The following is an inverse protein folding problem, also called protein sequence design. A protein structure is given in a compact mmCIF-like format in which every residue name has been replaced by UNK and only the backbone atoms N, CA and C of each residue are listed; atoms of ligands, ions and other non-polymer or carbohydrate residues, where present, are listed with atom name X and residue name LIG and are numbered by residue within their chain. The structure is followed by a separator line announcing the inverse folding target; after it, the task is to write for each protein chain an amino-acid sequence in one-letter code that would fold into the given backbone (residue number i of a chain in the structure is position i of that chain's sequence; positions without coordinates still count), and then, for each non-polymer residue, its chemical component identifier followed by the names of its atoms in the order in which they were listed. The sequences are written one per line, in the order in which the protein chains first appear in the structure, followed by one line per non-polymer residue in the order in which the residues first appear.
data_IF_573942819553
#
_entry.id   IF_573942819553
#
_cell.length_a   1.000
_cell.length_b   1.000
_cell.length_c   1.000
_cell.angle_alpha   90.00
_cell.angle_beta   90.00
_cell.angle_gamma   90.00
#
_symmetry.space_group_name_H-M   'P 1'
#
loop_
_entity.id
_entity.type
_entity.pdbx_description
1 polymer ?
#
# COMPACT_ATOMS: atom_id res chain seq x y z
N UNK A 1 -30.35 11.84 3.65
CA UNK A 1 -30.41 11.33 2.69
C UNK A 1 -29.71 12.41 1.57
N UNK A 2 -28.51 12.12 1.25
CA UNK A 2 -27.21 13.10 0.09
C UNK A 2 -28.13 12.35 -1.23
N UNK A 3 -28.71 13.23 -1.98
CA UNK A 3 -28.99 12.81 -3.15
C UNK A 3 -28.02 12.87 -4.18
N UNK A 4 -27.74 11.10 -4.63
CA UNK A 4 -26.35 10.93 -5.58
C UNK A 4 -26.93 11.30 -6.88
N UNK A 5 -28.25 11.72 -7.42
CA UNK A 5 -28.22 12.36 -8.78
C UNK A 5 -27.97 13.29 -9.06
N UNK A 6 -27.20 14.30 -7.68
CA UNK A 6 -26.98 15.46 -8.53
C UNK A 6 -25.47 15.14 -8.46
N UNK A 7 -24.52 14.31 -8.17
CA UNK A 7 -23.17 13.81 -8.65
C UNK A 7 -23.34 13.41 -9.98
N UNK A 8 -24.01 13.02 -10.47
CA UNK A 8 -24.04 12.42 -11.92
C UNK A 8 -24.17 14.00 -13.01
N UNK A 9 -25.07 14.87 -12.52
CA UNK A 9 -25.20 15.97 -12.99
C UNK A 9 -24.49 16.70 -13.30
N UNK A 10 -23.04 16.82 -12.04
CA UNK A 10 -22.08 17.96 -11.69
C UNK A 10 -21.19 16.84 -12.87
N UNK A 11 -21.03 16.04 -13.00
CA UNK A 11 -19.96 15.17 -13.49
C UNK A 11 -20.46 15.22 -15.50
N UNK A 12 -21.48 15.30 -15.59
CA UNK A 12 -22.00 15.85 -16.93
C UNK A 12 -21.65 17.03 -17.80
N UNK A 13 -20.54 17.16 -17.45
CA UNK A 13 -19.37 18.51 -18.01
C UNK A 13 -18.74 18.09 -19.08
N UNK A 14 -19.89 17.21 -20.15
CA UNK A 14 -19.43 16.69 -21.26
C UNK A 14 -18.19 17.36 -22.28
N UNK A 15 -18.10 18.92 -22.01
CA UNK A 15 -17.36 19.61 -22.41
C UNK A 15 -16.13 19.85 -21.75
N UNK A 16 -16.06 19.46 -20.86
CA UNK A 16 -14.61 19.88 -19.88
C UNK A 16 -13.98 18.13 -20.08
N UNK A 17 -14.59 16.99 -19.73
CA UNK A 17 -14.51 15.55 -20.04
C UNK A 17 -13.42 15.27 -21.63
N UNK A 18 -14.47 15.66 -22.30
CA UNK A 18 -14.10 16.05 -24.06
C UNK A 18 -12.81 16.87 -24.06
N UNK A 19 -13.18 18.32 -23.69
CA UNK A 19 -11.30 18.94 -23.33
C UNK A 19 -10.19 18.15 -22.86
N UNK A 20 -10.33 17.42 -21.63
CA UNK A 20 -9.52 16.42 -21.14
C UNK A 20 -8.44 15.39 -21.94
N UNK A 21 -9.61 14.39 -22.31
CA UNK A 21 -9.59 13.63 -23.60
C UNK A 21 -8.93 14.12 -24.82
N UNK A 22 -9.61 15.54 -24.91
CA UNK A 22 -8.64 16.11 -26.64
C UNK A 22 -7.32 16.90 -25.79
N UNK A 23 -7.21 17.30 -24.88
CA UNK A 23 -5.53 17.69 -24.55
C UNK A 23 -4.88 17.12 -24.72
N UNK A 24 -4.53 15.90 -25.51
CA UNK A 24 -3.78 14.78 -25.16
C UNK A 24 -3.03 14.17 -23.41
N UNK A 25 -3.55 15.22 -22.96
CA UNK A 25 -3.05 14.67 -21.16
C UNK A 25 -3.65 13.35 -20.78
N UNK A 26 -4.53 12.96 -20.88
CA UNK A 26 -5.18 11.55 -20.78
C UNK A 26 -4.37 10.73 -21.62
N UNK A 27 -3.98 10.68 -22.62
CA UNK A 27 -3.09 9.88 -23.58
C UNK A 27 -1.75 10.12 -23.17
N UNK A 28 -1.30 10.65 -23.06
CA UNK A 28 -0.11 10.39 -22.74
C UNK A 28 0.26 10.11 -21.06
N UNK A 29 -0.47 10.39 -20.33
CA UNK A 29 -0.36 9.68 -18.84
C UNK A 29 -0.33 7.91 -18.99
N UNK A 30 -1.94 7.45 -19.86
CA UNK A 30 -1.61 6.45 -20.54
C UNK A 30 -0.96 5.82 -20.95
N UNK A 31 0.13 6.42 -22.08
CA UNK A 31 1.27 6.16 -22.39
C UNK A 31 2.20 5.77 -21.19
N UNK A 32 2.37 7.04 -20.43
CA UNK A 32 3.40 6.87 -19.21
C UNK A 32 3.18 5.32 -18.28
N UNK A 33 1.65 5.11 -18.18
CA UNK A 33 1.41 3.94 -17.49
C UNK A 33 1.72 2.90 -18.39
N UNK A 34 1.37 2.66 -19.60
CA UNK A 34 2.16 1.71 -20.51
C UNK A 34 3.31 1.21 -20.18
N UNK A 35 4.55 2.49 -20.43
CA UNK A 35 5.80 2.11 -20.20
C UNK A 35 5.92 2.00 -18.68
N UNK A 36 5.64 3.07 -17.60
CA UNK A 36 5.82 2.17 -16.24
C UNK A 36 5.64 0.53 -15.84
N UNK A 37 4.66 0.08 -16.54
CA UNK A 37 4.18 -1.27 -16.80
C UNK A 37 4.83 -2.21 -17.33
N UNK A 38 5.79 -1.54 -18.58
CA UNK A 38 6.60 -1.97 -19.60
C UNK A 38 7.98 -2.46 -19.05
N UNK A 39 8.74 -1.24 -18.26
CA UNK A 39 9.71 -1.22 -17.22
C UNK A 39 9.55 -2.00 -15.82
N UNK A 40 8.42 -1.84 -15.46
CA UNK A 40 8.19 -2.12 -13.95
C UNK A 40 8.18 -3.80 -13.53
N UNK A 41 7.56 -4.43 -15.01
CA UNK A 41 7.15 -5.98 -14.92
C UNK A 41 9.02 -6.37 -15.08
N UNK A 42 9.47 -6.13 -16.42
CA UNK A 42 10.91 -6.77 -16.99
C UNK A 42 11.80 -6.42 -15.29
N UNK A 43 12.08 -5.52 -14.64
CA UNK A 43 12.91 -4.99 -13.63
C UNK A 43 12.45 -6.24 -12.56
N UNK A 44 11.19 -6.22 -12.00
CA UNK A 44 10.80 -7.68 -11.08
C UNK A 44 11.19 -8.45 -11.55
N UNK A 45 11.11 -9.20 -12.74
CA UNK A 45 11.51 -10.65 -13.35
C UNK A 45 13.15 -10.51 -13.32
N UNK A 46 13.85 -9.44 -13.79
CA UNK A 46 15.45 -9.51 -13.53
C UNK A 46 15.39 -9.60 -11.76
N UNK A 47 15.02 -8.87 -11.46
CA UNK A 47 15.43 -8.66 -9.67
C UNK A 47 15.09 -10.61 -9.54
N UNK A 48 13.85 -11.01 -9.95
CA UNK A 48 13.91 -12.60 -9.29
C UNK A 48 15.10 -13.53 -9.72
N UNK A 49 14.97 -13.40 -11.37
CA UNK A 49 16.20 -13.98 -11.55
C UNK A 49 17.51 -13.97 -11.21
N UNK A 50 17.60 -12.88 -11.07
CA UNK A 50 18.99 -12.62 -10.33
C UNK A 50 19.32 -13.07 -8.97
N UNK A 51 17.96 -12.82 -8.17
CA UNK A 51 18.05 -13.46 -6.67
C UNK A 51 17.98 -15.10 -6.58
N UNK A 52 17.24 -15.69 -7.92
CA UNK A 52 17.61 -17.36 -8.20
C UNK A 52 19.12 -17.73 -8.51
N UNK A 53 19.90 -16.47 -9.26
CA UNK A 53 20.61 -16.79 -9.90
C UNK A 53 22.16 -16.76 -8.40
N UNK A 54 21.94 -15.87 -7.68
CA UNK A 54 22.83 -15.51 -6.86
C UNK A 54 22.14 -16.63 -5.61
N UNK A 55 21.08 -17.14 -5.25
CA UNK A 55 21.13 -18.44 -4.58
C UNK A 55 21.82 -19.52 -4.75
N UNK A 56 21.70 -19.58 -6.15
CA UNK A 56 22.65 -20.86 -6.67
C UNK A 56 23.92 -20.74 -6.58
N UNK A 57 24.68 -19.87 -6.33
CA UNK A 57 26.19 -19.49 -6.75
C UNK A 57 26.55 -19.21 -4.97
N UNK A 58 25.51 -19.35 -3.98
CA UNK A 58 26.38 -19.07 -2.49
C UNK A 58 25.74 -20.41 -1.82
N UNK A 59 26.96 -21.10 -1.18
CA UNK A 59 26.65 -21.94 -0.28
C UNK A 59 25.81 -21.38 0.69
N UNK A 60 24.66 -22.95 1.05
CA UNK A 60 23.60 -22.77 2.08
C UNK A 60 23.81 -21.73 3.27
N UNK A 61 24.36 -21.08 3.81
CA UNK A 61 24.60 -20.24 4.74
C UNK A 61 25.28 -18.66 4.39
N UNK A 62 24.95 -18.41 3.25
CA UNK A 62 25.56 -17.06 2.74
C UNK A 62 24.85 -16.05 2.23
N UNK A 63 23.53 -16.73 1.72
CA UNK A 63 22.36 -16.12 1.49
C UNK A 63 21.72 -16.30 2.69
N UNK A 64 20.72 -15.61 2.55
CA UNK A 64 19.04 -15.52 3.37
C UNK A 64 18.29 -16.65 3.56
N UNK A 65 18.57 -18.08 3.60
CA UNK A 65 17.55 -18.67 3.59
C UNK A 65 16.22 -18.41 3.83
N UNK A 66 15.49 -17.30 2.73
CA UNK A 66 13.30 -17.45 3.17
C UNK A 66 12.93 -18.56 3.40
N UNK A 67 12.31 -18.86 4.65
CA UNK A 67 11.61 -19.81 4.96
C UNK A 67 10.46 -19.97 3.52
N UNK A 68 9.87 -19.38 3.45
CA UNK A 68 8.74 -19.30 2.71
C UNK A 68 8.87 -18.34 0.90
N UNK A 69 7.91 -18.90 -0.08
CA UNK A 69 8.79 -17.98 -1.44
C UNK A 69 7.82 -16.38 -0.83
N UNK A 70 6.53 -16.12 0.18
CA UNK A 70 5.75 -15.07 0.14
C UNK A 70 7.22 -14.51 0.83
N UNK A 71 8.08 -14.51 1.67
CA UNK A 71 8.75 -13.59 2.39
C UNK A 71 10.20 -13.42 1.29
N UNK A 72 10.01 -14.43 0.00
CA UNK A 72 11.25 -13.86 -0.95
C UNK A 72 10.50 -13.24 -2.20
N UNK A 73 9.55 -12.93 -2.08
CA UNK A 73 8.58 -11.98 -3.52
C UNK A 73 8.47 -10.73 -2.66
N UNK A 74 8.42 -10.67 -1.20
CA UNK A 74 7.93 -9.50 -0.34
C UNK A 74 9.70 -8.77 -0.14
N UNK A 75 10.39 -9.58 -0.19
CA UNK A 75 12.06 -8.95 -0.07
C UNK A 75 12.63 -8.32 -1.76
N UNK A 76 11.94 -8.80 -2.79
CA UNK A 76 12.19 -8.76 -4.79
C UNK A 76 11.26 -7.48 -5.04
N UNK A 77 9.99 -7.51 -3.74
CA UNK A 77 9.19 -6.30 -4.00
C UNK A 77 10.24 -4.85 -3.47
N UNK A 78 10.69 -4.83 -1.81
CA UNK A 78 11.16 -4.08 -1.16
C UNK A 78 12.77 -3.48 -2.42
N UNK A 79 13.68 -4.74 -2.97
CA UNK A 79 14.87 -4.30 -3.60
C UNK A 79 13.92 -3.18 -4.81
N UNK A 80 12.99 -3.69 -5.86
CA UNK A 80 12.63 -2.91 -6.81
C UNK A 80 11.98 -1.82 -6.33
N UNK A 81 11.12 -1.65 -5.45
CA UNK A 81 10.65 -0.50 -4.95
C UNK A 81 12.14 0.36 -4.46
N UNK A 82 13.06 0.00 -4.33
CA UNK A 82 14.72 1.43 -3.55
C UNK A 82 14.69 1.66 -4.92
N UNK A 83 15.02 0.61 -5.88
CA UNK A 83 15.57 1.03 -7.49
C UNK A 83 14.59 1.85 -8.03
N UNK A 84 13.53 1.69 -7.96
CA UNK A 84 11.91 2.88 -8.62
C UNK A 84 12.36 3.92 -7.72
N UNK A 85 12.52 3.51 -7.01
CA UNK A 85 12.49 5.32 -5.76
C UNK A 85 14.02 6.34 -6.16
N UNK A 86 15.21 5.05 -5.84
CA UNK A 86 16.15 5.91 -6.34
C UNK A 86 16.16 6.41 -7.58
N UNK A 87 15.58 5.76 -8.61
CA UNK A 87 15.92 6.35 -9.86
C UNK A 87 14.84 7.48 -10.42
N UNK A 88 13.74 7.59 -9.41
CA UNK A 88 12.74 8.26 -9.86
C UNK A 88 13.07 10.04 -8.63
N UNK A 89 14.07 9.82 -7.76
CA UNK A 89 13.90 10.62 -7.11
C UNK A 89 14.84 11.71 -7.79
N UNK A 90 15.91 12.01 -8.36
CA UNK A 90 15.86 13.24 -8.82
C UNK A 90 15.04 14.00 -9.97
N UNK A 91 14.69 13.02 -10.59
CA UNK A 91 13.42 14.03 -12.05
C UNK A 91 12.59 14.39 -10.94
N UNK A 92 11.83 13.93 -10.00
CA UNK A 92 10.50 13.73 -9.43
C UNK A 92 10.61 15.42 -8.51
N UNK A 93 12.07 15.10 -7.81
CA UNK A 93 12.40 16.65 -6.74
C UNK A 93 12.89 17.73 -8.05
N UNK A 94 13.72 17.82 -8.93
CA UNK A 94 13.55 18.73 -10.05
C UNK A 94 11.72 18.84 -10.82
N UNK A 95 10.89 18.32 -10.89
CA UNK A 95 10.28 18.61 -11.21
C UNK A 95 8.60 19.16 -10.04
N UNK A 96 9.04 18.62 -8.85
CA UNK A 96 8.65 19.52 -7.60
C UNK A 96 8.56 20.74 -7.52
N UNK A 97 10.18 21.32 -7.69
CA UNK A 97 10.59 22.72 -7.41
C UNK A 97 9.63 23.60 -8.84
N UNK A 98 10.33 22.96 -9.48
CA UNK A 98 9.00 23.20 -11.19
C UNK A 98 7.89 23.84 -11.14
N UNK A 99 7.04 23.02 -10.36
CA UNK A 99 5.63 23.26 -10.42
C UNK A 99 5.23 23.59 -9.13
N UNK A 100 5.73 23.89 -7.73
CA UNK A 100 5.57 24.88 -6.68
C UNK A 100 5.50 26.26 -7.40
N UNK A 101 7.25 25.98 -7.64
CA UNK A 101 7.21 28.00 -7.99
C UNK A 101 6.48 28.24 -9.22
N UNK A 102 5.93 27.62 -9.95
CA UNK A 102 5.26 28.03 -11.13
C UNK A 102 3.92 28.81 -11.25
N UNK A 103 3.97 29.94 -11.54
CA UNK A 103 2.78 31.34 -11.74
C UNK A 103 1.50 30.94 -12.49
N UNK A 104 2.30 29.60 -13.67
CA UNK A 104 1.53 29.54 -14.85
C UNK A 104 0.23 28.17 -14.85
N UNK A 105 -1.01 27.95 -15.21
CA UNK A 105 -1.73 27.06 -14.85
C UNK A 105 -1.80 25.64 -15.38
N UNK A 106 -2.23 24.61 -14.86
CA UNK A 106 -2.27 23.36 -15.53
C UNK A 106 -1.95 23.04 -16.97
N UNK A 107 -2.86 23.55 -17.64
CA UNK A 107 -2.80 23.51 -19.17
C UNK A 107 -1.71 23.93 -19.92
N UNK A 108 -0.94 24.80 -19.55
CA UNK A 108 0.59 24.88 -19.88
C UNK A 108 1.34 24.02 -19.65
N UNK A 109 1.32 23.58 -18.46
CA UNK A 109 2.55 22.40 -18.07
C UNK A 109 2.05 21.05 -18.61
N UNK A 110 0.55 20.84 -18.98
CA UNK A 110 0.06 19.66 -20.06
C UNK A 110 0.86 19.50 -21.54
N UNK A 111 0.91 20.74 -22.15
CA UNK A 111 1.66 20.51 -23.33
C UNK A 111 3.07 20.78 -22.75
N UNK A 112 3.67 20.52 -22.15
CA UNK A 112 5.12 20.82 -22.07
C UNK A 112 6.18 19.59 -21.54
N UNK A 113 7.19 19.63 -21.73
CA UNK A 113 7.96 18.21 -21.67
C UNK A 113 8.11 18.21 -20.07
N UNK A 114 7.90 19.68 -19.11
CA UNK A 114 7.75 18.80 -17.76
C UNK A 114 6.81 18.59 -17.39
N UNK A 115 5.46 17.83 -17.84
CA UNK A 115 4.40 16.82 -17.71
C UNK A 115 4.74 15.57 -17.78
N UNK A 116 5.49 15.19 -18.88
CA UNK A 116 6.17 14.13 -18.74
C UNK A 116 6.87 13.49 -17.66
N UNK A 117 7.87 14.53 -17.42
CA UNK A 117 8.93 14.28 -16.04
C UNK A 117 7.54 14.12 -14.66
N UNK A 118 6.89 14.45 -14.75
CA UNK A 118 5.85 13.89 -13.52
C UNK A 118 5.03 12.62 -13.67
N UNK A 119 4.34 12.79 -14.85
CA UNK A 119 3.28 11.51 -15.17
C UNK A 119 4.26 10.29 -14.88
N UNK A 120 5.54 10.11 -15.68
CA UNK A 120 6.03 8.89 -15.44
C UNK A 120 6.21 8.70 -14.24
N UNK A 121 7.00 9.14 -13.38
CA UNK A 121 7.17 9.19 -11.82
C UNK A 121 5.94 8.53 -10.92
N UNK A 122 4.77 9.38 -11.71
CA UNK A 122 3.56 9.00 -10.96
C UNK A 122 2.82 7.77 -11.27
N UNK A 123 3.15 7.54 -12.58
CA UNK A 123 2.82 6.25 -13.64
C UNK A 123 3.62 5.27 -12.59
N UNK A 124 4.96 5.26 -12.73
CA UNK A 124 5.40 4.31 -12.06
C UNK A 124 5.45 4.04 -10.38
N UNK A 125 4.38 5.15 -9.85
CA UNK A 125 4.42 4.54 -8.52
C UNK A 125 3.08 3.80 -8.39
N UNK A 126 2.15 4.41 -9.48
CA UNK A 126 0.59 3.93 -9.57
C UNK A 126 0.58 2.31 -9.50
N UNK A 127 1.95 1.65 -10.69
CA UNK A 127 1.86 0.89 -11.37
C UNK A 127 2.62 -0.20 -10.40
N UNK A 128 3.46 0.50 -9.27
CA UNK A 128 4.11 -0.17 -7.94
C UNK A 128 3.11 -0.18 -7.13
N UNK A 129 2.01 0.20 -6.55
CA UNK A 129 1.55 0.22 -5.77
C UNK A 129 0.22 -0.78 -6.58
N UNK A 130 0.26 -0.52 -7.63
CA UNK A 130 -0.55 -2.22 -7.93
C UNK A 130 0.35 -3.49 -7.49
N UNK A 131 1.21 -3.39 -8.41
CA UNK A 131 1.83 -4.54 -8.15
C UNK A 131 2.31 -5.40 -6.65
N UNK A 132 2.07 -4.37 -5.57
CA UNK A 132 2.38 -4.20 -4.16
C UNK A 132 0.79 -5.28 -3.49
N UNK A 133 0.10 -4.43 -4.14
CA UNK A 133 -1.22 -4.96 -3.96
C UNK A 133 -1.47 -5.91 -4.59
N UNK A 134 -1.45 -6.55 -5.52
CA UNK A 134 -1.71 -8.02 -6.26
C UNK A 134 -0.91 -8.63 -5.55
N UNK A 135 0.41 -8.61 -5.39
CA UNK A 135 1.38 -9.65 -5.06
C UNK A 135 0.82 -10.26 -3.51
N UNK A 136 0.52 -8.78 -2.59
CA UNK A 136 0.47 -9.13 -1.36
C UNK A 136 -0.88 -9.51 -0.86
N UNK A 137 -1.65 -9.41 -1.72
CA UNK A 137 -3.73 -10.16 -1.60
C UNK A 137 -3.77 -11.58 -1.53
N UNK A 138 -2.81 -12.02 -2.55
CA UNK A 138 -2.37 -13.17 -2.98
C UNK A 138 -1.81 -14.33 -1.15
N UNK A 139 -1.06 -13.72 -0.60
CA UNK A 139 -0.46 -14.29 0.67
C UNK A 139 -1.02 -13.77 2.00
N UNK A 140 -1.19 -12.38 2.08
CA UNK A 140 -1.80 -11.83 3.68
C UNK A 140 -2.22 -10.36 3.12
N UNK A 141 -3.56 -10.25 3.14
CA UNK A 141 -4.38 -8.77 2.94
C UNK A 141 -4.01 -7.90 4.35
N UNK A 142 -3.28 -6.87 3.63
CA UNK A 142 -2.97 -5.83 4.97
C UNK A 142 -3.97 -4.63 4.24
N UNK A 143 -4.84 -4.16 5.66
CA UNK A 143 -5.75 -3.78 5.02
C UNK A 143 -5.42 -2.20 5.26
N UNK A 144 -4.42 -1.79 6.22
CA UNK A 144 -3.35 -0.61 6.02
C UNK A 144 -3.06 -0.21 4.94
N UNK A 145 -2.42 -1.16 4.51
CA UNK A 145 -1.50 -0.90 3.08
C UNK A 145 -2.82 -0.68 1.76
N UNK A 146 -3.77 -1.59 1.31
CA UNK A 146 -4.79 -1.49 0.98
C UNK A 146 -5.44 0.20 0.98
N UNK A 147 -5.74 0.93 2.15
CA UNK A 147 -6.04 1.71 2.39
C UNK A 147 -5.23 3.19 2.07
N UNK A 148 -3.90 2.88 2.07
CA UNK A 148 -2.99 3.66 1.62
C UNK A 148 -2.92 3.99 0.03
N UNK A 149 -2.87 2.70 -0.61
CA UNK A 149 -3.17 2.95 -1.92
C UNK A 149 -4.71 3.32 -2.55
N UNK A 150 -5.37 3.24 -1.99
CA UNK A 150 -6.51 3.89 -2.50
C UNK A 150 -6.86 4.88 -2.28
N UNK A 151 -6.23 5.82 -1.19
CA UNK A 151 -5.91 6.81 -0.80
C UNK A 151 -5.50 7.58 -1.99
N UNK A 152 -4.11 7.28 -2.26
CA UNK A 152 -2.94 7.36 -3.37
C UNK A 152 -3.21 7.96 -4.61
N UNK A 153 -4.29 6.35 -4.79
CA UNK A 153 -5.49 6.87 -6.55
C UNK A 153 -6.47 7.62 -6.49
N UNK A 154 -7.16 7.86 -5.38
CA UNK A 154 -7.86 9.04 -5.48
C UNK A 154 -7.76 10.25 -5.37
N UNK A 155 -6.47 10.49 -5.04
CA UNK A 155 -6.05 11.91 -5.38
C UNK A 155 -5.19 11.85 -6.60
N UNK A 156 -4.87 11.00 -6.89
CA UNK A 156 -4.31 10.99 -8.90
C UNK A 156 -5.29 11.29 -9.53
N UNK A 157 -6.12 10.41 -9.31
CA UNK A 157 -7.86 10.79 -9.84
C UNK A 157 -8.43 11.74 -9.98
N UNK A 158 -8.02 12.53 -8.32
CA UNK A 158 -8.99 14.17 -8.55
C UNK A 158 -7.64 15.02 -9.07
N UNK A 159 -6.31 14.87 -9.10
CA UNK A 159 -5.36 15.65 -9.85
C UNK A 159 -5.97 15.22 -11.37
N UNK A 160 -6.32 14.69 -11.75
CA UNK A 160 -6.25 14.04 -13.58
C UNK A 160 -8.12 14.99 -13.70
N UNK A 161 -8.61 14.59 -12.74
CA UNK A 161 -9.93 15.42 -13.08
C UNK A 161 -10.23 16.97 -12.88
N UNK A 162 -9.34 17.31 -11.74
CA UNK A 162 -9.51 18.90 -11.28
C UNK A 162 -9.28 19.78 -11.83
N UNK A 163 -8.44 19.90 -13.29
CA UNK A 163 -7.49 20.67 -13.77
C UNK A 163 -6.92 21.51 -12.87
N UNK A 164 -6.92 21.67 -11.16
CA UNK A 164 -6.51 22.52 -10.51
C UNK A 164 -4.94 22.61 -9.79
N UNK A 165 -4.16 23.65 -10.38
CA UNK A 165 -3.00 23.92 -9.79
C UNK A 165 -2.47 23.42 -8.61
N UNK A 166 -3.47 23.71 -7.68
CA UNK A 166 -4.00 23.41 -6.31
C UNK A 166 -3.52 21.80 -5.86
N UNK A 167 -4.26 21.06 -6.15
CA UNK A 167 -4.66 20.18 -6.61
C UNK A 167 -3.32 19.21 -6.96
N UNK A 168 -2.67 19.42 -7.96
CA UNK A 168 -1.56 18.75 -8.64
C UNK A 168 -0.27 18.91 -7.83
N UNK A 169 -0.44 20.66 -7.10
CA UNK A 169 1.17 20.81 -6.34
C UNK A 169 0.58 19.99 -4.77
N UNK A 170 -0.75 19.89 -4.38
CA UNK A 170 -0.55 18.78 -3.38
C UNK A 170 -0.55 17.27 -3.65
N UNK A 171 -0.74 16.41 -4.68
CA UNK A 171 -0.33 15.43 -5.29
C UNK A 171 0.71 15.13 -5.68
N UNK A 172 1.96 16.01 -6.43
CA UNK A 172 2.78 15.79 -6.54
C UNK A 172 3.94 16.22 -5.17
N UNK A 173 3.73 16.86 -3.89
CA UNK A 173 4.28 16.84 -2.68
C UNK A 173 4.57 15.86 -2.23
N UNK A 174 2.93 14.71 -1.99
CA UNK A 174 2.85 13.94 -1.74
C UNK A 174 3.62 12.68 -2.39
N UNK A 175 3.42 12.67 -3.74
CA UNK A 175 3.80 11.55 -4.52
C UNK A 175 5.19 11.87 -4.09
N UNK A 176 6.30 12.85 -4.37
CA UNK A 176 7.69 13.34 -4.23
C UNK A 176 8.13 12.61 -2.82
N UNK A 177 7.64 13.17 -1.89
CA UNK A 177 8.25 12.75 -0.68
C UNK A 177 7.67 11.18 -0.43
N UNK A 178 7.22 10.74 -1.33
CA UNK A 178 6.62 8.90 -1.10
C UNK A 178 8.72 8.54 -1.51
N UNK A 179 9.11 9.03 -2.45
CA UNK A 179 10.42 8.41 -3.17
C UNK A 179 11.45 8.23 -2.14
N UNK A 180 11.52 9.75 -1.07
CA UNK A 180 12.57 9.16 -0.57
C UNK A 180 12.30 8.49 0.60
N UNK A 181 11.06 7.54 0.52
CA UNK A 181 11.25 6.42 1.51
C UNK A 181 12.47 5.07 1.12
N UNK A 182 12.99 5.47 -0.09
CA UNK A 182 14.14 4.13 -0.68
C UNK A 182 15.11 4.11 0.75
N UNK A 183 15.32 5.47 1.40
CA UNK A 183 15.98 4.18 2.52
C UNK A 183 15.87 3.46 3.48
N UNK A 184 14.50 3.69 4.03
CA UNK A 184 13.75 2.20 4.54
C UNK A 184 13.14 1.18 3.84
N UNK A 185 13.24 1.32 2.57
CA UNK A 185 13.28 -0.42 1.77
C UNK A 185 14.96 -0.25 1.60
N UNK A 186 16.02 0.69 1.85
CA UNK A 186 17.47 0.19 1.74
C UNK A 186 17.65 -0.27 3.10
N UNK A 187 17.19 -0.22 3.97
CA UNK A 187 17.22 -0.47 5.84
C UNK A 187 16.16 -1.83 5.88
N UNK A 188 15.32 -2.25 5.29
CA UNK A 188 15.02 -3.82 5.21
C UNK A 188 15.60 -4.14 4.24
N UNK A 189 16.22 -3.75 3.98
CA UNK A 189 17.02 -4.89 3.25
C UNK A 189 18.42 -5.42 3.86
N UNK A 190 18.80 -3.88 3.90
CA UNK A 190 20.12 -4.34 4.91
C UNK A 190 20.26 -5.42 5.69
N UNK A 191 18.77 -5.25 6.61
CA UNK A 191 18.49 -5.98 7.56
C UNK A 191 18.22 -7.77 7.10
N UNK A 192 18.41 -7.82 6.35
CA UNK A 192 18.05 -9.23 5.08
C UNK A 192 19.21 -9.88 5.05
N UNK A 193 19.94 -9.04 4.63
CA UNK A 193 21.30 -9.04 3.99
C UNK A 193 22.42 -9.58 4.62
N UNK A 194 22.48 -8.29 5.74
CA UNK A 194 24.01 -8.08 5.96
C UNK A 194 23.76 -8.69 7.82
N UNK A 195 24.82 -9.44 8.22
CA UNK A 195 25.08 -10.10 9.33
C UNK A 195 25.32 -9.29 10.55
N UNK A 196 25.99 -8.13 10.33
CA UNK A 196 26.25 -7.21 11.54
C UNK A 196 24.83 -6.31 12.09
N UNK A 197 24.31 -7.32 13.31
CA UNK A 197 23.63 -6.24 14.24
C UNK A 197 23.83 -4.76 14.26
N UNK A 198 25.22 -4.38 14.65
CA UNK A 198 25.17 -2.64 14.90
C UNK A 198 25.09 -2.27 13.45
N UNK A 199 25.89 -2.76 12.31
CA UNK A 199 25.28 -2.33 10.76
C UNK A 199 24.09 -1.75 10.72
N UNK A 200 23.17 -2.68 10.61
CA UNK A 200 21.91 -2.77 10.82
C UNK A 200 20.84 -2.18 11.06
N UNK A 201 21.29 -1.62 12.82
CA UNK A 201 20.39 -0.80 13.53
C UNK A 201 21.31 0.47 13.16
N UNK A 202 22.33 0.50 12.85
CA UNK A 202 22.65 2.17 12.22
C UNK A 202 21.91 2.28 10.85
N UNK A 203 21.84 1.55 9.76
CA UNK A 203 21.41 1.80 8.93
C UNK A 203 19.44 2.42 8.76
N UNK A 204 19.10 1.24 9.95
CA UNK A 204 17.69 2.07 9.99
C UNK A 204 17.44 2.58 10.71
N UNK A 205 18.33 3.29 11.54
CA UNK A 205 18.24 4.54 12.57
C UNK A 205 18.68 5.83 11.31
N UNK A 206 19.30 5.89 10.64
CA UNK A 206 19.53 6.72 9.43
C UNK A 206 18.61 6.79 8.55
N UNK A 207 17.91 5.64 8.37
CA UNK A 207 16.59 6.10 7.19
C UNK A 207 15.46 6.26 7.73
N UNK A 208 15.05 5.59 9.38
CA UNK A 208 14.05 6.32 10.00
C UNK A 208 14.42 7.77 10.58
N UNK A 209 15.34 8.16 10.74
CA UNK A 209 15.69 9.81 11.02
C UNK A 209 15.63 10.46 9.68
N UNK A 210 15.69 10.34 8.01
CA UNK A 210 15.82 10.32 7.14
C UNK A 210 14.55 10.60 6.75
N UNK A 211 13.64 9.46 7.08
CA UNK A 211 12.27 9.75 6.89
C UNK A 211 11.40 10.65 8.03
N UNK A 212 11.79 10.98 8.84
CA UNK A 212 11.35 11.80 9.69
C UNK A 212 11.58 13.20 9.41
N UNK A 213 13.15 13.43 8.88
CA UNK A 213 13.21 14.71 8.44
C UNK A 213 12.40 15.11 7.28
N UNK A 214 12.24 14.51 6.14
CA UNK A 214 11.65 14.29 4.75
C UNK A 214 10.21 14.62 5.02
N UNK A 215 9.50 13.93 5.99
CA UNK A 215 8.17 14.37 6.45
C UNK A 215 7.23 15.71 7.44
N UNK A 216 8.58 15.96 8.11
CA UNK A 216 8.33 17.54 8.53
C UNK A 216 8.75 18.60 7.16
N UNK A 217 9.58 18.41 6.10
CA UNK A 217 9.77 19.24 5.51
C UNK A 217 8.53 19.07 4.47
N UNK A 218 7.82 17.56 3.91
CA UNK A 218 6.55 17.58 3.35
C UNK A 218 5.24 18.12 4.03
N UNK A 219 4.82 18.14 5.30
CA UNK A 219 4.37 19.13 6.16
C UNK A 219 4.42 20.30 5.93
N UNK A 220 5.21 20.90 6.21
CA UNK A 220 5.83 22.02 6.05
C UNK A 220 5.36 22.65 4.89
N UNK A 221 6.04 22.66 3.60
CA UNK A 221 5.32 22.70 2.42
C UNK A 221 3.62 22.51 2.18
N UNK A 222 2.90 21.40 2.33
CA UNK A 222 2.23 21.49 2.79
C UNK A 222 0.73 22.12 3.38
N UNK A 223 1.50 22.50 4.92
CA UNK A 223 0.84 23.59 5.36
C UNK A 223 0.44 24.63 4.73
N UNK A 224 2.03 25.71 4.07
CA UNK A 224 2.33 26.38 3.19
C UNK A 224 1.56 26.86 2.40
N UNK A 225 0.86 25.38 1.88
CA UNK A 225 0.14 25.41 0.39
C UNK A 225 -1.29 25.74 0.68
N UNK A 226 -1.83 25.16 1.94
CA UNK A 226 -3.03 25.33 1.83
C UNK A 226 -3.33 26.20 2.63
N UNK A 227 -2.66 26.96 3.68
CA UNK A 227 -2.76 28.38 3.84
C UNK A 227 -3.01 29.37 2.86
N UNK A 228 -2.00 29.59 1.68
CA UNK A 228 -1.55 30.27 0.49
C UNK A 228 -2.79 29.95 -0.57
N UNK A 229 -3.52 29.09 -0.28
CA UNK A 229 -4.69 28.48 -1.24
C UNK A 229 -6.36 29.07 -0.80
N UNK A 230 -6.36 29.13 0.63
CA UNK A 230 -7.18 29.12 1.03
C UNK A 230 -7.96 29.91 0.49
N UNK A 231 -7.84 31.35 0.51
CA UNK A 231 -8.61 32.53 -0.01
C UNK A 231 -8.82 32.62 -1.62
N UNK A 232 -7.95 31.86 -2.61
CA UNK A 232 -8.32 31.36 -3.71
C UNK A 232 -9.37 30.58 -3.92
N UNK A 233 -9.35 29.59 -3.50
CA UNK A 233 -10.07 27.98 -3.70
C UNK A 233 -11.39 28.30 -3.47
N UNK A 234 -11.66 28.77 -2.05
CA UNK A 234 -12.96 29.42 -1.39
C UNK A 234 -14.25 30.03 -2.25
N UNK A 235 -13.19 30.82 -3.12
CA UNK A 235 -14.06 31.91 -4.08
C UNK A 235 -14.99 31.04 -4.83
N UNK A 236 -15.11 29.85 -5.30
CA UNK A 236 -15.84 28.96 -5.96
C UNK A 236 -16.29 27.76 -5.27
N UNK A 237 -17.51 27.28 -5.49
CA UNK A 237 -17.76 26.24 -4.74
C UNK A 237 -17.27 25.07 -5.12
N UNK A 238 -16.66 24.68 -6.43
CA UNK A 238 -16.18 23.57 -6.91
C UNK A 238 -14.81 23.92 -6.24
N UNK A 239 -14.20 24.89 -5.83
CA UNK A 239 -12.93 24.88 -5.63
C UNK A 239 -12.81 24.35 -4.27
N UNK A 240 -13.80 25.32 -3.28
CA UNK A 240 -14.13 24.97 -2.24
C UNK A 240 -13.98 23.64 -1.65
N UNK A 241 -14.95 22.92 -2.71
CA UNK A 241 -14.77 21.59 -2.41
C UNK A 241 -13.23 20.87 -2.82
N UNK A 242 -13.07 21.20 -3.61
CA UNK A 242 -11.47 20.37 -3.85
C UNK A 242 -10.36 20.62 -2.38
N UNK A 243 -10.10 21.87 -2.33
CA UNK A 243 -9.57 22.21 -1.02
C UNK A 243 -9.81 21.02 0.31
N UNK A 244 -11.30 21.72 0.82
CA UNK A 244 -11.53 20.49 1.70
C UNK A 244 -11.61 19.12 1.63
N UNK A 245 -11.56 18.28 0.21
CA UNK A 245 -11.18 16.96 -0.05
C UNK A 245 -9.65 16.71 -0.04
N UNK A 246 -9.04 17.53 -0.86
CA UNK A 246 -7.74 17.69 -0.87
C UNK A 246 -6.73 17.36 0.70
N UNK A 247 -7.31 18.26 2.22
CA UNK A 247 -6.95 18.94 3.19
C UNK A 247 -7.33 17.36 4.04
N UNK A 248 -8.42 16.53 3.82
CA UNK A 248 -8.87 15.89 4.74
C UNK A 248 -8.13 14.46 4.05
N UNK A 249 -7.78 13.73 2.76
CA UNK A 249 -7.11 13.09 2.27
C UNK A 249 -5.56 13.20 2.66
N UNK A 250 -4.91 14.53 2.50
CA UNK A 250 -3.90 15.27 3.00
C UNK A 250 -3.21 14.88 4.44
N UNK A 251 -4.71 15.00 5.27
CA UNK A 251 -4.37 14.79 6.67
C UNK A 251 -4.56 13.00 7.20
N UNK A 252 -5.10 12.43 6.59
CA UNK A 252 -5.26 10.94 6.71
C UNK A 252 -3.99 10.52 5.90
N UNK A 253 -3.68 10.59 4.89
CA UNK A 253 -2.44 10.29 4.43
C UNK A 253 -0.78 10.47 5.23
N UNK A 254 -1.01 12.04 6.41
CA UNK A 254 -0.20 12.09 6.99
C UNK A 254 -0.32 10.83 8.40
N UNK A 255 -1.27 11.01 8.63
CA UNK A 255 -1.83 10.07 10.04
C UNK A 255 -1.22 8.33 9.40
N UNK A 256 -1.51 7.71 8.58
CA UNK A 256 -0.94 6.88 8.12
C UNK A 256 0.52 7.00 7.97
N UNK A 257 1.36 7.79 7.47
CA UNK A 257 2.33 8.08 7.44
C UNK A 257 3.21 8.18 8.77
N UNK A 258 2.62 9.00 9.38
CA UNK A 258 2.71 8.67 11.05
C UNK A 258 2.99 7.30 11.41
N UNK A 259 2.10 6.48 11.22
CA UNK A 259 1.75 5.19 11.73
C UNK A 259 2.97 4.19 10.98
N UNK A 260 2.86 4.52 9.89
CA UNK A 260 4.22 3.80 9.19
C UNK A 260 5.89 3.95 10.24
N UNK A 261 5.86 5.06 10.90
CA UNK A 261 7.55 5.59 11.11
C UNK A 261 6.81 4.87 12.67
N UNK A 262 5.91 4.46 13.51
CA UNK A 262 6.07 3.70 14.88
C UNK A 262 6.69 2.12 13.79
N UNK A 263 5.84 1.79 13.32
CA UNK A 263 6.09 0.56 12.87
C UNK A 263 7.84 0.27 12.45
N UNK A 264 8.18 1.15 11.80
CA UNK A 264 9.77 0.98 11.54
C UNK A 264 10.44 1.31 13.23
N UNK A 265 10.19 2.58 13.84
CA UNK A 265 10.64 2.86 14.88
C UNK A 265 10.43 1.32 15.75
N UNK A 266 9.31 0.44 15.66
CA UNK A 266 9.85 -0.74 16.31
C UNK A 266 10.20 -1.79 16.12
N UNK A 267 10.42 -2.06 14.50
CA UNK A 267 10.95 -2.79 14.00
C UNK A 267 12.83 -2.90 14.59
N UNK A 268 13.18 -1.32 14.56
CA UNK A 268 14.74 -0.91 14.90
C UNK A 268 15.08 -1.05 16.17
N UNK A 269 13.81 -1.55 17.12
CA UNK A 269 14.23 -1.65 18.54
C UNK A 269 14.43 -2.93 18.96
N UNK A 270 13.69 -3.29 17.93
CA UNK A 270 13.56 -5.23 17.99
C UNK A 270 15.22 -5.56 17.63
N UNK A 271 15.99 -5.38 17.02
CA UNK A 271 17.10 -5.64 16.24
C UNK A 271 18.20 -5.43 17.37
N UNK A 272 18.25 -6.75 17.50
CA UNK A 272 19.56 -7.60 18.55
C UNK A 272 18.97 -8.19 19.24
N UNK A 273 17.92 -8.30 19.74
CA UNK A 273 17.02 -8.94 20.60
C UNK A 273 17.36 -10.30 20.96
N UNK A 274 17.24 -10.98 21.73
CA UNK A 274 17.32 -12.64 21.60
C UNK A 274 16.21 -12.71 21.30
N UNK A 275 15.42 -13.99 20.41
CA UNK A 275 14.28 -14.27 19.83
C UNK A 275 13.98 -14.51 21.21
N UNK A 276 13.40 -14.86 22.80
CA UNK A 276 12.75 -15.76 22.91
C UNK A 276 12.51 -16.96 22.65
N UNK A 277 12.66 -17.65 23.01
CA UNK A 277 11.93 -19.52 22.40
C UNK A 277 10.71 -19.18 22.31
N UNK A 278 10.03 -19.41 21.04
CA UNK A 278 8.41 -19.48 21.12
C UNK A 278 8.48 -20.69 22.42
N UNK A 279 7.86 -20.21 23.53
CA UNK A 279 7.40 -21.41 24.60
C UNK A 279 6.49 -22.59 23.26
N UNK A 280 7.01 -23.84 23.85
CA UNK A 280 6.32 -24.67 23.16
C UNK A 280 5.31 -24.52 22.75
N UNK A 281 4.50 -24.51 21.50
CA UNK A 281 2.93 -23.71 21.48
C UNK A 281 2.62 -25.30 22.02
N UNK A 282 1.56 -25.59 23.18
CA UNK A 282 1.50 -26.60 23.84
C UNK A 282 0.52 -27.09 23.01
N UNK A 283 0.97 -28.12 22.47
CA UNK A 283 0.09 -29.16 21.64
C UNK A 283 -1.29 -29.05 22.27
N UNK A 284 -2.18 -28.63 21.68
CA UNK A 284 -3.71 -29.22 22.48
C UNK A 284 -3.61 -30.63 22.99
N UNK A 285 -4.14 -30.85 24.24
CA UNK A 285 -4.33 -32.03 24.32
C UNK A 285 -5.10 -32.96 23.16
N UNK A 286 -4.75 -34.25 22.76
CA UNK A 286 -5.42 -34.92 21.62
C UNK A 286 -6.87 -34.75 21.74
N UNK A 287 -7.72 -34.09 21.23
CA UNK A 287 -9.70 -34.25 21.72
C UNK A 287 -9.54 -35.67 21.37
N UNK A 288 -9.43 -36.33 22.74
CA UNK A 288 -10.34 -37.39 23.32
C UNK A 288 -11.20 -37.86 22.53
N UNK A 289 -11.20 -39.07 21.64
CA UNK A 289 -12.04 -39.66 20.40
C UNK A 289 -13.26 -40.38 21.53
N UNK A 290 -14.09 -39.28 21.54
CA UNK A 290 -15.69 -40.14 22.18
C UNK A 290 -15.69 -40.78 21.23
N UNK A 291 -15.47 -42.11 21.15
CA UNK A 291 -16.35 -43.24 20.76
C UNK A 291 -17.56 -43.32 21.12
N UNK A 292 -18.74 -42.91 20.15
CA UNK A 292 -19.98 -43.22 20.26
C UNK A 292 -20.13 -44.47 20.18
N UNK A 293 -20.47 -45.59 21.43
CA UNK A 293 -20.80 -47.01 20.66
C UNK A 293 -22.19 -46.92 20.49
N UNK A 294 -22.53 -46.87 19.07
CA UNK A 294 -23.84 -47.14 18.55
C UNK A 294 -24.48 -48.92 18.99
N UNK A 295 -25.24 -48.67 19.80
CA UNK A 295 -25.53 -50.45 20.20
C UNK A 295 -26.44 -50.90 18.88
N UNK A 296 -25.96 -51.77 18.58
CA UNK A 296 -26.60 -52.81 17.68
C UNK A 296 -27.81 -53.38 18.02
N UNK A 297 -28.90 -52.99 17.86
CA UNK A 297 -30.23 -53.51 17.59
C UNK A 297 -30.51 -54.18 16.39
N UNK A 298 -30.63 -55.64 16.52
CA UNK A 298 -31.21 -56.34 15.43
C UNK A 298 -32.60 -56.69 15.28
N UNK A 299 -32.77 -56.17 14.14
CA UNK A 299 -34.66 -56.48 14.24
C UNK A 299 -34.56 -56.65 12.19
N UNK A 300 -34.87 -58.04 11.92
CA UNK A 300 -35.05 -58.31 10.49
C UNK A 300 -36.84 -57.81 10.15
N UNK A 301 -36.82 -57.51 8.62
CA UNK A 301 -37.45 -57.89 7.60
C UNK A 301 -38.16 -57.34 6.50
N UNK A 302 -37.92 -58.28 5.64
CA UNK A 302 -39.00 -58.28 4.52
C UNK A 302 -38.95 -56.66 3.74
N UNK A 303 -38.33 -57.05 2.49
CA UNK A 303 -39.48 -57.09 1.04
C UNK A 303 -40.24 -55.81 0.74
N UNK A 304 -39.45 -54.61 -0.25
CA UNK A 304 -40.23 -54.78 -1.65
C UNK A 304 -39.95 -53.54 -2.57
N UNK A 305 -39.69 -53.63 -3.49
CA UNK A 305 -40.11 -53.40 -4.89
C UNK A 305 -40.02 -51.55 -5.18
N UNK A 306 -39.15 -51.43 -6.47
CA UNK A 306 -39.30 -50.04 -7.21
C UNK A 306 -39.85 -48.75 -6.95
N UNK A 307 -39.40 -47.81 -7.35
CA UNK A 307 -39.85 -46.90 -8.57
C UNK A 307 -39.16 -45.55 -8.35
N UNK A 308 -38.02 -45.50 -9.54
CA UNK A 308 -37.66 -44.30 -10.31
C UNK A 308 -38.05 -42.84 -9.55
N UNK A 309 -37.53 -42.32 -9.15
CA UNK A 309 -37.29 -40.78 -10.36
C UNK A 309 -35.55 -40.13 -10.07
N UNK A 310 -35.05 -39.54 -11.05
CA UNK A 310 -34.18 -38.48 -11.28
C UNK A 310 -35.43 -37.65 -11.50
N UNK A 311 -34.37 -36.25 -10.60
CA UNK A 311 -33.76 -35.06 -11.22
C UNK A 311 -33.15 -34.47 -10.71
N UNK A 312 -31.82 -34.34 -11.58
CA UNK A 312 -31.07 -33.17 -11.20
C UNK A 312 -30.93 -31.88 -9.80
N UNK A 313 -30.15 -31.80 -8.78
CA UNK A 313 -30.03 -30.50 -8.27
C UNK A 313 -28.54 -29.77 -8.81
N UNK A 314 -28.92 -28.32 -8.87
CA UNK A 314 -28.15 -27.93 -8.72
C UNK A 314 -26.71 -27.45 -7.58
N UNK A 315 -25.47 -27.49 -8.07
CA UNK A 315 -24.29 -26.78 -7.04
C UNK A 315 -24.41 -25.77 -6.95
N UNK A 316 -24.95 -25.06 -5.48
CA UNK A 316 -24.93 -24.45 -4.70
C UNK A 316 -23.97 -24.14 -4.58
N UNK A 317 -22.88 -23.04 -4.49
CA UNK A 317 -21.64 -22.98 -3.91
C UNK A 317 -22.20 -22.35 -2.57
N UNK A 318 -21.78 -23.28 -1.12
CA UNK A 318 -21.84 -22.50 -0.07
C UNK A 318 -20.33 -21.81 -0.16
N UNK A 319 -20.87 -20.26 -0.25
CA UNK A 319 -19.83 -19.26 0.30
C UNK A 319 -19.76 -19.51 1.53
N UNK A 320 -18.67 -20.33 2.67
CA UNK A 320 -18.39 -20.56 3.76
C UNK A 320 -17.83 -18.72 4.32
N UNK A 321 -18.38 -18.04 5.40
CA UNK A 321 -18.43 -17.18 6.31
C UNK A 321 -17.17 -16.87 6.82
N UNK A 322 -16.69 -15.90 6.30
CA UNK A 322 -15.35 -15.53 6.91
C UNK A 322 -15.65 -14.91 8.00
N UNK A 323 -15.19 -15.61 9.58
CA UNK A 323 -15.40 -14.62 10.22
C UNK A 323 -14.69 -13.06 10.49
N UNK A 324 -15.34 -11.98 10.69
CA UNK A 324 -14.97 -10.92 11.06
C UNK A 324 -14.31 -10.64 12.43
N UNK A 325 -13.07 -10.36 12.11
CA UNK A 325 -12.07 -10.29 13.86
C UNK A 325 -11.68 -8.85 13.35
N UNK A 326 -12.27 -7.36 13.83
CA UNK A 326 -11.55 -6.26 14.37
C UNK A 326 -11.94 -6.11 16.08
N UNK A 327 -11.07 -5.87 16.32
CA UNK A 327 -10.93 -5.12 17.44
C UNK A 327 -11.03 -4.04 18.03
N UNK A 328 -11.71 -3.05 18.18
CA UNK A 328 -11.72 -1.54 18.43
C UNK A 328 -10.50 -0.69 19.04
N UNK A 329 -10.35 0.09 18.19
CA UNK A 329 -9.50 1.08 19.11
C UNK A 329 -10.30 2.27 19.20
N UNK A 330 -11.03 2.13 20.24
CA UNK A 330 -11.77 3.31 21.31
C UNK A 330 -12.28 3.17 22.46
N UNK A 331 -11.28 3.32 23.27
CA UNK A 331 -11.44 3.74 24.42
C UNK A 331 -10.09 3.04 25.07
N UNK A 332 -10.08 3.52 26.45
CA UNK A 332 -9.14 3.36 27.31
C UNK A 332 -7.63 4.11 27.28
N UNK A 333 -7.72 5.87 27.27
CA UNK A 333 -6.91 6.32 28.44
C UNK A 333 -7.04 6.25 29.78
N UNK A 334 -5.75 5.61 30.38
CA UNK A 334 -5.45 5.19 31.97
C UNK A 334 -5.78 4.26 32.21
N UNK A 335 -4.78 3.07 31.93
CA UNK A 335 -4.08 2.37 32.99
C UNK A 335 -3.23 1.49 32.61
N UNK A 336 -2.18 1.90 33.55
CA UNK A 336 -0.99 1.21 33.29
C UNK A 336 -0.73 0.36 33.98
N UNK A 337 -0.97 -1.21 33.17
CA UNK A 337 -0.93 -2.31 33.39
C UNK A 337 -0.80 -3.43 32.58
N UNK A 338 -1.16 -2.99 30.84
CA UNK A 338 -1.12 -4.06 29.92
C UNK A 338 -0.38 -4.48 28.79
N UNK A 339 0.79 -3.38 29.22
CA UNK A 339 2.04 -3.49 27.54
C UNK A 339 2.49 -4.50 26.92
N UNK A 340 1.79 -5.95 27.95
CA UNK A 340 2.27 -7.20 27.25
C UNK A 340 1.27 -7.73 26.04
N UNK A 341 0.22 -7.66 26.42
CA UNK A 341 -0.83 -8.09 25.35
C UNK A 341 -1.08 -7.71 23.92
N UNK A 342 -0.62 -6.38 23.39
CA UNK A 342 -0.96 -5.78 22.25
C UNK A 342 -0.02 -5.92 21.41
N UNK A 343 1.20 -6.17 21.61
CA UNK A 343 2.25 -6.80 21.24
C UNK A 343 2.21 -7.83 20.24
N UNK A 344 1.58 -8.74 20.75
CA UNK A 344 1.13 -10.44 19.76
C UNK A 344 0.30 -10.29 18.64
N UNK A 345 -0.73 -9.16 18.66
CA UNK A 345 -1.11 -8.90 17.55
C UNK A 345 -0.82 -8.33 16.33
N UNK A 346 0.27 -7.04 17.03
CA UNK A 346 0.76 -6.41 15.99
C UNK A 346 1.83 -7.77 14.77
N UNK A 347 2.57 -8.60 16.12
CA UNK A 347 3.17 -8.93 15.70
C UNK A 347 2.96 -10.60 14.70
N UNK A 348 1.18 -11.00 15.12
CA UNK A 348 0.53 -11.90 13.94
C UNK A 348 0.63 -10.60 11.97
N UNK A 349 0.51 -9.61 12.46
CA UNK A 349 0.08 -9.03 11.14
C UNK A 349 1.06 -8.54 10.33
N UNK A 350 2.61 -8.02 10.32
CA UNK A 350 3.16 -7.85 9.77
C UNK A 350 4.84 -8.82 9.60
N UNK A 351 4.44 -10.15 10.06
CA UNK A 351 5.53 -11.29 9.61
C UNK A 351 4.85 -12.35 8.11
#
# INVERSE_FOLDING_TARGET
MLHWSNLSRGVASAPITAAIFNSGIFADFYKACFYAAAGTIPLFLAINLALAGLARKFPAGCWPSFPNDAQRVVFATHIAFCVIFTGTFVPFTVALVRILFTARSVLWLGQASTYRCIAYPLALQLMMYGFEGSLRSVYRVNVFLIIHHLMFCSMLALMLESTSTFVLKVDVILSCFATYEMLLYASLIARKVLKSVVVVKSIMAAGLAFYAFTRLIQAALLIGLFVASYGQENRTSKGRGLWWTSLIMCTLLSLLQCYTFIIYSAIWRHIGRPRLPSLPQHSSPPASHTTHMAVSAKEDSEAKTQLSHEPHDIMSSKAELLPSYMPGIMDTAMSSSSRGANLRTLRSAYV
#
